data_IF_612524267050
#
_entry.id   IF_612524267050
#
_cell.length_a   1.000
_cell.length_b   1.000
_cell.length_c   1.000
_cell.angle_alpha   90.00
_cell.angle_beta   90.00
_cell.angle_gamma   90.00
#
_symmetry.space_group_name_H-M   'P 1'
#
loop_
_entity.id
_entity.type
_entity.pdbx_description
1 polymer ?
#
# COMPACT_ATOMS: atom_id res chain seq x y z
N UNK A 1 -32.46 5.63 9.87
CA UNK A 1 -30.80 5.01 9.46
C UNK A 1 -30.66 4.42 8.07
N UNK A 2 -30.25 5.05 6.95
CA UNK A 2 -30.54 4.52 5.30
C UNK A 2 -29.31 4.21 4.97
N UNK A 3 -28.38 4.47 5.61
CA UNK A 3 -26.79 4.23 5.90
C UNK A 3 -26.21 3.34 6.29
N UNK A 4 -25.34 2.29 5.80
CA UNK A 4 -24.23 1.52 7.12
C UNK A 4 -23.32 1.99 6.38
N UNK A 5 -21.78 2.48 6.65
CA UNK A 5 -20.51 1.77 6.27
C UNK A 5 -20.18 0.59 7.03
N UNK A 6 -19.35 -0.13 6.27
CA UNK A 6 -18.53 -1.08 7.21
C UNK A 6 -17.47 -1.32 6.51
N UNK A 7 -16.06 -1.02 7.10
CA UNK A 7 -14.89 -1.49 6.40
C UNK A 7 -14.19 -2.56 7.28
N UNK A 8 -14.05 -3.78 6.23
CA UNK A 8 -13.10 -4.45 6.81
C UNK A 8 -13.91 -5.98 5.39
N UNK A 9 -12.84 -7.00 6.23
CA UNK A 9 -13.64 -8.03 5.32
C UNK A 9 -14.41 -9.16 6.25
N UNK A 10 -15.79 -9.05 5.46
CA UNK A 10 -17.08 -10.11 5.93
C UNK A 10 -17.12 -11.42 5.15
N UNK A 11 -16.83 -12.04 6.38
CA UNK A 11 -17.57 -13.63 6.20
C UNK A 11 -18.64 -13.82 6.61
N UNK A 12 -20.12 -14.11 5.71
CA UNK A 12 -21.00 -14.66 6.42
C UNK A 12 -21.37 -16.21 5.73
N UNK A 13 -21.58 -17.11 6.60
CA UNK A 13 -21.80 -18.27 6.01
C UNK A 13 -23.01 -18.81 5.18
N UNK A 14 -24.16 -17.66 5.11
CA UNK A 14 -24.68 -18.05 4.59
C UNK A 14 -25.54 -17.05 3.56
N UNK A 15 -26.39 -15.88 4.08
CA UNK A 15 -26.67 -14.69 3.36
C UNK A 15 -25.92 -13.23 3.82
N UNK A 16 -25.58 -12.83 2.94
CA UNK A 16 -25.43 -11.62 3.50
C UNK A 16 -25.88 -10.25 2.26
N UNK A 17 -26.41 -10.22 3.28
CA UNK A 17 -27.57 -8.86 2.62
C UNK A 17 -27.38 -7.36 2.39
N UNK A 18 -27.15 -6.43 1.51
CA UNK A 18 -26.53 -5.00 1.54
C UNK A 18 -28.34 -3.95 1.11
N UNK A 19 -28.49 -3.43 1.51
CA UNK A 19 -30.06 -2.32 1.42
C UNK A 19 -29.56 -1.00 1.51
N UNK A 20 -30.50 -0.14 0.52
CA UNK A 20 -30.40 1.32 0.48
C UNK A 20 -29.36 2.06 -0.02
N UNK A 21 -28.30 2.06 0.56
CA UNK A 21 -27.11 3.38 0.91
C UNK A 21 -25.67 2.34 1.84
N UNK A 22 -25.86 1.03 1.91
CA UNK A 22 -25.12 0.48 2.30
C UNK A 22 -23.66 0.50 1.71
N UNK A 23 -22.47 0.91 2.33
CA UNK A 23 -21.33 0.83 1.88
C UNK A 23 -20.48 -0.05 2.11
N UNK A 24 -19.78 -1.34 2.21
CA UNK A 24 -18.51 -2.03 2.31
C UNK A 24 -17.19 -1.61 1.56
N UNK A 25 -16.20 -1.11 2.63
CA UNK A 25 -15.14 -1.26 1.74
C UNK A 25 -14.72 -2.30 2.98
N UNK A 26 -13.70 -3.22 1.34
CA UNK A 26 -12.90 -4.45 2.39
C UNK A 26 -13.63 -5.40 0.98
N UNK A 27 -13.85 -6.59 1.49
CA UNK A 27 -13.76 -7.90 0.81
C UNK A 27 -14.84 -8.72 1.49
N UNK A 28 -16.13 -9.44 0.55
CA UNK A 28 -16.92 -10.19 1.19
C UNK A 28 -16.51 -11.63 0.59
N UNK A 29 -17.06 -12.25 1.43
CA UNK A 29 -17.05 -13.57 0.69
C UNK A 29 -18.09 -14.55 1.68
N UNK A 30 -18.87 -14.78 1.12
CA UNK A 30 -20.33 -15.11 0.81
C UNK A 30 -21.05 -16.66 0.33
N UNK A 31 -21.91 -17.44 0.98
CA UNK A 31 -22.48 -18.44 0.04
C UNK A 31 -23.63 -17.70 -1.07
N UNK A 32 -23.97 -16.77 -0.50
CA UNK A 32 -25.74 -15.71 -1.17
C UNK A 32 -24.87 -14.13 -0.88
N UNK A 33 -24.77 -13.51 -2.05
CA UNK A 33 -24.69 -12.22 -1.85
C UNK A 33 -25.76 -11.26 -2.54
N UNK A 34 -26.85 -10.28 -1.70
CA UNK A 34 -28.29 -9.73 -1.94
C UNK A 34 -27.90 -8.34 -1.88
N UNK A 35 -27.49 -7.38 -3.16
CA UNK A 35 -27.71 -6.14 -2.91
C UNK A 35 -28.98 -5.17 -3.23
N UNK A 36 -29.01 -4.02 -2.65
CA UNK A 36 -30.37 -3.38 -3.15
C UNK A 36 -29.65 -1.65 -3.30
N UNK A 37 -30.95 -1.36 -3.60
CA UNK A 37 -30.86 0.42 -3.28
C UNK A 37 -29.82 0.82 -4.03
N UNK A 38 -28.57 1.77 -3.40
CA UNK A 38 -27.42 2.28 -3.79
C UNK A 38 -26.53 1.54 -3.05
N UNK A 39 -26.40 0.11 -2.91
CA UNK A 39 -25.36 -0.42 -2.26
C UNK A 39 -24.31 -0.75 -3.08
N UNK A 40 -23.22 -0.29 -2.63
CA UNK A 40 -21.92 -1.02 -2.94
C UNK A 40 -20.53 -1.29 -2.24
N UNK A 41 -20.02 -2.44 -2.96
CA UNK A 41 -18.45 -2.75 -2.16
C UNK A 41 -17.54 -2.40 -2.83
N UNK A 42 -16.58 -1.61 -2.11
CA UNK A 42 -15.37 -1.01 -2.99
C UNK A 42 -14.10 -1.85 -2.25
N UNK A 43 -13.06 -1.52 -2.99
CA UNK A 43 -11.64 -2.24 -2.29
C UNK A 43 -11.72 -1.29 -1.04
N UNK A 44 -11.22 -1.77 0.38
CA UNK A 44 -10.65 -0.87 0.92
C UNK A 44 -9.25 -0.78 0.30
N UNK A 45 -9.30 0.89 0.28
CA UNK A 45 -7.99 1.45 -0.03
C UNK A 45 -7.02 1.43 1.60
N UNK A 46 -6.71 0.19 2.17
CA UNK A 46 -5.74 0.73 3.25
C UNK A 46 -4.72 1.34 2.45
N UNK A 47 -4.45 2.71 2.93
CA UNK A 47 -3.81 3.56 2.18
C UNK A 47 -2.04 2.59 2.32
N UNK A 48 -1.57 2.66 1.33
CA UNK A 48 0.02 2.33 1.15
C UNK A 48 0.47 1.13 1.96
N UNK A 49 0.15 -0.46 1.83
CA UNK A 49 1.60 -0.78 1.35
C UNK A 49 2.19 -0.71 0.02
N UNK A 50 2.27 -0.54 -0.67
CA UNK A 50 2.98 0.14 -2.11
C UNK A 50 4.19 -0.64 -1.79
N UNK A 51 4.40 -2.33 -2.19
CA UNK A 51 5.61 -2.60 -2.39
C UNK A 51 6.56 -1.68 -2.81
N UNK A 52 7.61 -1.02 -2.27
CA UNK A 52 8.46 -0.08 -2.80
C UNK A 52 8.81 -0.68 -4.34
N UNK A 53 8.55 0.13 -4.94
CA UNK A 53 8.82 0.48 -6.04
C UNK A 53 9.87 1.60 -6.47
N UNK A 54 11.10 1.02 -6.77
CA UNK A 54 12.12 2.77 -7.40
C UNK A 54 12.37 1.92 -8.28
N UNK A 55 12.58 2.35 -9.46
CA UNK A 55 12.05 2.47 -10.92
C UNK A 55 14.18 2.98 -10.78
N UNK A 56 14.67 3.41 -10.25
CA UNK A 56 16.64 3.90 -9.38
C UNK A 56 16.73 4.86 -10.83
N UNK A 57 15.75 5.60 -11.07
CA UNK A 57 15.96 6.75 -11.90
C UNK A 57 15.53 7.87 -11.32
N UNK A 58 16.72 8.33 -10.13
CA UNK A 58 16.33 9.50 -9.09
C UNK A 58 17.72 10.05 -8.80
N UNK A 59 17.12 11.21 -8.57
CA UNK A 59 18.92 12.13 -8.41
C UNK A 59 18.90 12.07 -6.38
N UNK A 60 18.20 11.43 -6.16
CA UNK A 60 18.53 11.10 -4.42
C UNK A 60 17.37 10.12 -3.62
N UNK A 61 18.40 9.26 -2.74
CA UNK A 61 17.77 8.27 -2.25
C UNK A 61 16.19 9.04 -1.49
N UNK A 62 16.09 9.95 -0.93
CA UNK A 62 14.78 10.15 -0.27
C UNK A 62 14.18 9.32 0.51
N UNK A 63 12.92 9.23 1.14
CA UNK A 63 12.35 8.69 2.17
C UNK A 63 12.50 7.30 2.42
N UNK A 64 12.71 6.66 1.61
CA UNK A 64 12.35 4.85 1.26
C UNK A 64 13.83 4.14 1.73
N UNK A 65 14.91 5.11 1.10
CA UNK A 65 16.12 4.52 1.24
C UNK A 65 17.10 5.10 3.09
N UNK A 66 17.18 4.79 3.93
CA UNK A 66 17.54 4.78 4.79
C UNK A 66 19.29 4.63 5.07
N UNK A 67 20.61 6.02 4.82
CA UNK A 67 21.69 5.28 4.36
C UNK A 67 22.43 5.53 5.55
N UNK A 68 23.34 4.81 6.42
CA UNK A 68 24.15 4.62 7.61
C UNK A 68 25.51 4.77 6.98
N UNK A 69 25.84 5.20 8.04
CA UNK A 69 27.63 5.34 8.32
C UNK A 69 28.01 4.76 9.54
N UNK A 70 28.87 3.21 9.26
CA UNK A 70 29.21 2.86 10.33
C UNK A 70 30.21 3.61 10.94
N UNK A 71 31.35 3.95 10.24
CA UNK A 71 32.78 4.53 10.84
C UNK A 71 33.15 5.69 9.86
N UNK A 72 34.01 6.52 9.96
CA UNK A 72 34.06 7.40 9.07
C UNK A 72 33.47 9.07 8.62
N UNK A 73 33.39 9.27 6.89
CA UNK A 73 32.84 10.65 7.37
C UNK A 73 31.93 10.22 5.83
N UNK A 74 32.01 9.05 4.94
CA UNK A 74 31.41 8.49 4.02
C UNK A 74 29.99 8.48 4.49
N UNK A 75 28.59 8.88 3.74
CA UNK A 75 27.54 7.93 3.65
C UNK A 75 27.11 7.25 2.03
N UNK A 76 26.62 6.45 2.35
CA UNK A 76 26.11 6.38 0.98
C UNK A 76 24.73 7.09 0.27
N UNK A 77 25.19 7.26 -1.02
CA UNK A 77 24.45 8.08 -1.97
C UNK A 77 24.57 7.41 -3.30
N UNK A 78 23.81 8.29 -4.10
CA UNK A 78 23.57 8.11 -5.33
C UNK A 78 24.60 9.18 -6.89
N UNK A 79 25.48 8.18 -7.04
CA UNK A 79 26.76 8.87 -7.90
C UNK A 79 26.06 8.36 -9.15
N UNK A 80 25.90 9.67 -10.36
CA UNK A 80 25.37 9.09 -11.38
C UNK A 80 24.16 8.59 -11.56
N UNK A 81 23.31 8.39 -10.59
CA UNK A 81 22.26 7.13 -10.94
C UNK A 81 22.32 5.97 -10.26
N UNK A 82 23.31 5.58 -9.76
CA UNK A 82 24.18 4.61 -9.17
C UNK A 82 24.06 4.71 -7.65
N UNK A 83 23.84 4.02 -6.75
CA UNK A 83 24.18 3.70 -5.41
C UNK A 83 25.40 3.28 -5.31
N UNK A 84 25.91 4.22 -4.64
CA UNK A 84 27.60 3.89 -4.61
C UNK A 84 27.62 3.79 -2.71
N UNK A 85 27.81 2.08 -2.56
CA UNK A 85 27.54 2.08 -1.06
C UNK A 85 29.39 2.40 -0.05
N UNK A 86 30.38 2.66 -1.12
CA UNK A 86 31.65 2.92 -0.38
C UNK A 86 32.29 4.32 -1.25
N UNK A 87 33.31 4.06 -0.32
CA UNK A 87 34.14 5.87 -0.38
C UNK A 87 35.22 5.16 -1.77
N UNK A 88 35.14 3.84 -2.22
CA UNK A 88 36.23 3.59 -2.87
C UNK A 88 35.95 3.97 -4.40
N UNK A 89 36.81 4.81 -5.12
CA UNK A 89 36.69 5.58 -6.07
C UNK A 89 36.93 4.99 -6.91
N UNK A 90 37.77 3.72 -7.13
CA UNK A 90 38.45 3.03 -7.80
C UNK A 90 38.26 1.42 -8.71
N UNK A 91 37.44 0.53 -7.22
CA UNK A 91 36.68 -0.42 -7.64
C UNK A 91 35.37 -0.66 -7.68
N UNK A 92 34.51 -0.88 -8.49
CA UNK A 92 33.28 -1.25 -8.41
C UNK A 92 32.75 -2.36 -8.59
#
# INVERSE_FOLDING_TARGET
NNQSIVNGYIYAANQLTLNNNSELNGRVTARQLTMSGSSRINQFEQQLYACFSDNFNRSSLGQNWIPYTSTGGFTPSLISNRLRLTEDQNNQ
#
